data_IF_569290137656
#
_entry.id   IF_569290137656
#
_cell.length_a   1.000
_cell.length_b   1.000
_cell.length_c   1.000
_cell.angle_alpha   90.00
_cell.angle_beta   90.00
_cell.angle_gamma   90.00
#
_symmetry.space_group_name_H-M   'P 1'
#
loop_
_entity.id
_entity.type
_entity.pdbx_description
1 polymer ?
#
# COMPACT_ATOMS: atom_id res chain seq x y z
N UNK A 1 13.66 12.32 10.78
CA UNK A 1 14.00 13.08 12.16
C UNK A 1 14.23 14.20 12.75
N UNK A 2 13.23 15.21 12.91
CA UNK A 2 13.30 16.60 13.07
C UNK A 2 14.51 16.79 14.27
N UNK A 3 15.47 17.55 13.80
CA UNK A 3 16.77 18.09 14.60
C UNK A 3 15.99 18.77 15.69
N UNK A 4 16.62 18.30 17.08
CA UNK A 4 16.63 19.15 18.37
C UNK A 4 16.15 20.42 18.37
N UNK A 5 16.86 21.08 17.64
CA UNK A 5 17.27 22.50 17.31
C UNK A 5 16.26 23.43 16.81
N UNK A 6 15.63 22.68 15.62
CA UNK A 6 14.46 23.38 15.41
C UNK A 6 13.00 22.98 16.28
N UNK A 7 13.25 21.96 17.29
CA UNK A 7 12.08 21.63 17.58
C UNK A 7 12.59 22.97 19.11
N UNK A 8 13.19 23.24 19.49
CA UNK A 8 13.57 24.10 20.68
C UNK A 8 13.31 25.55 20.14
N UNK A 9 13.21 25.90 19.35
CA UNK A 9 12.70 27.00 18.33
C UNK A 9 10.82 27.16 18.01
N UNK A 10 10.54 25.80 17.91
CA UNK A 10 8.62 25.99 17.16
C UNK A 10 8.23 25.56 18.36
N UNK A 11 7.02 25.88 17.89
CA UNK A 11 5.78 25.60 18.74
C UNK A 11 5.15 23.63 18.20
N UNK A 12 5.12 23.10 18.88
CA UNK A 12 4.54 22.46 18.36
C UNK A 12 2.90 22.26 18.77
N UNK A 13 2.34 22.32 17.63
CA UNK A 13 0.23 22.01 17.52
C UNK A 13 0.19 20.54 17.03
N UNK A 14 -0.02 19.97 17.78
CA UNK A 14 -0.93 18.55 17.69
C UNK A 14 -2.54 18.42 17.32
N UNK A 15 -2.56 17.96 16.09
CA UNK A 15 -3.70 18.27 15.20
C UNK A 15 -4.49 16.48 15.42
N UNK A 16 -5.41 16.35 16.16
CA UNK A 16 -6.10 15.04 16.77
C UNK A 16 -6.46 14.81 15.33
N UNK A 17 -6.71 13.27 15.28
CA UNK A 17 -7.87 12.77 14.35
C UNK A 17 -8.89 12.73 14.19
N UNK A 18 -9.28 13.35 12.94
CA UNK A 18 -11.29 13.41 13.23
C UNK A 18 -12.10 12.17 13.19
N UNK A 19 -12.91 12.31 13.98
CA UNK A 19 -14.29 11.10 13.80
C UNK A 19 -14.09 10.67 13.33
N UNK A 20 -14.58 9.62 12.81
CA UNK A 20 -15.11 8.66 11.25
C UNK A 20 -16.83 8.73 10.86
N UNK A 21 -17.32 9.29 11.89
CA UNK A 21 -18.89 9.74 11.95
C UNK A 21 -18.74 11.06 11.17
N UNK A 22 -18.30 11.89 11.91
CA UNK A 22 -17.73 13.55 11.66
C UNK A 22 -17.53 13.25 10.54
N UNK A 23 -16.31 12.89 10.06
CA UNK A 23 -15.53 13.16 8.10
C UNK A 23 -16.53 12.26 7.51
N UNK A 24 -17.51 11.09 7.82
CA UNK A 24 -18.09 10.70 6.48
C UNK A 24 -19.13 11.71 6.70
N UNK A 25 -20.12 12.72 7.16
CA UNK A 25 -20.81 13.43 7.36
C UNK A 25 -20.49 14.72 6.35
N UNK A 26 -19.15 15.00 7.13
CA UNK A 26 -18.16 16.15 6.10
C UNK A 26 -18.24 15.95 4.48
N UNK A 27 -17.75 14.24 4.18
CA UNK A 27 -17.60 14.04 2.64
C UNK A 27 -19.08 14.12 2.01
N UNK A 28 -20.36 13.51 2.83
CA UNK A 28 -21.35 13.58 1.97
C UNK A 28 -21.60 15.25 1.53
N UNK A 29 -22.22 16.14 2.86
CA UNK A 29 -22.20 17.19 2.29
C UNK A 29 -21.37 18.16 1.48
N UNK A 30 -20.20 17.79 1.65
CA UNK A 30 -19.48 18.77 0.87
C UNK A 30 -19.29 18.25 -0.54
N UNK A 31 -18.89 16.72 -0.36
CA UNK A 31 -18.39 16.62 -1.79
C UNK A 31 -20.11 15.85 -2.65
N UNK A 32 -20.59 15.62 -2.13
CA UNK A 32 -22.12 14.75 -2.50
C UNK A 32 -22.03 13.50 -3.00
N UNK A 33 -21.15 12.70 -2.18
CA UNK A 33 -20.82 11.29 -2.39
C UNK A 33 -21.85 10.69 -1.54
N UNK A 34 -22.37 9.36 -1.98
CA UNK A 34 -22.65 8.08 -0.92
C UNK A 34 -23.04 8.14 0.01
N UNK A 35 -23.78 8.13 1.32
CA UNK A 35 -23.46 7.64 2.41
C UNK A 35 -22.44 6.04 2.72
N UNK A 36 -22.60 5.62 1.63
CA UNK A 36 -21.67 4.12 1.75
C UNK A 36 -20.77 4.43 1.33
N UNK A 37 -20.28 5.43 0.57
CA UNK A 37 -18.92 5.68 -0.21
C UNK A 37 -18.24 6.17 0.79
N UNK A 38 -19.26 7.91 1.54
CA UNK A 38 -18.08 8.43 1.97
C UNK A 38 -18.01 7.37 3.55
N UNK A 39 -18.42 6.64 4.60
CA UNK A 39 -18.32 5.65 5.26
C UNK A 39 -16.95 4.89 5.51
N UNK A 40 -17.06 4.30 3.50
CA UNK A 40 -15.86 3.50 3.63
C UNK A 40 -14.31 4.23 3.16
N UNK A 41 -14.69 5.37 2.77
CA UNK A 41 -13.75 6.82 2.57
C UNK A 41 -13.03 7.38 3.81
N UNK A 42 -14.15 8.03 4.97
CA UNK A 42 -13.54 7.88 5.85
C UNK A 42 -12.85 6.30 6.93
N UNK A 43 -13.36 5.54 6.96
CA UNK A 43 -12.39 4.39 7.47
C UNK A 43 -11.13 4.41 6.86
N UNK A 44 -11.15 4.31 5.71
CA UNK A 44 -9.87 4.09 4.61
C UNK A 44 -8.91 5.39 5.27
N UNK A 45 -9.50 6.62 5.35
CA UNK A 45 -8.67 7.59 5.74
C UNK A 45 -8.12 8.21 7.51
N UNK A 46 -8.44 7.36 8.27
CA UNK A 46 -7.78 6.91 9.45
C UNK A 46 -7.80 8.33 10.24
N UNK A 47 -9.15 8.93 9.68
CA UNK A 47 -9.15 10.38 10.65
C UNK A 47 -8.32 11.64 9.63
N UNK A 48 -7.29 11.11 8.78
CA UNK A 48 -6.64 12.33 7.91
C UNK A 48 -7.74 12.71 7.15
N UNK A 49 -7.85 14.45 7.04
CA UNK A 49 -8.80 14.42 6.08
C UNK A 49 -8.39 14.39 4.49
N UNK A 50 -6.96 15.52 4.66
CA UNK A 50 -6.72 15.23 2.98
C UNK A 50 -6.20 14.06 2.06
N UNK A 51 -5.84 12.92 3.39
CA UNK A 51 -6.31 11.72 2.59
C UNK A 51 -7.76 11.11 2.41
N UNK A 52 -8.49 11.81 3.00
CA UNK A 52 -9.81 11.00 2.25
C UNK A 52 -10.56 12.29 0.83
N UNK A 53 -9.39 13.18 1.30
CA UNK A 53 -9.68 14.09 -0.70
C UNK A 53 -9.53 13.04 -1.32
N UNK A 54 -7.74 13.08 -1.35
CA UNK A 54 -7.33 11.85 -2.08
C UNK A 54 -7.65 11.17 -2.20
N UNK A 55 -8.59 10.08 -2.00
CA UNK A 55 -9.37 9.06 -2.35
C UNK A 55 -10.54 9.54 -2.40
N UNK A 56 -11.25 10.43 -2.69
CA UNK A 56 -12.29 10.60 -3.74
C UNK A 56 -12.24 11.29 -5.09
N UNK A 57 -10.82 11.88 -4.93
CA UNK A 57 -9.98 12.27 -6.47
C UNK A 57 -9.58 11.23 -7.10
N UNK A 58 -8.83 10.59 -6.75
CA UNK A 58 -7.90 9.21 -7.08
C UNK A 58 -8.59 7.60 -7.31
N UNK A 59 -10.02 7.55 -6.84
CA UNK A 59 -10.57 5.83 -7.02
C UNK A 59 -10.21 5.57 -8.33
N UNK A 60 -9.63 5.83 -9.73
CA UNK A 60 -8.93 5.57 -11.00
C UNK A 60 -7.42 5.11 -10.62
N UNK A 61 -6.62 5.80 -9.54
CA UNK A 61 -5.27 5.44 -9.43
C UNK A 61 -5.37 3.86 -8.40
N UNK A 62 -6.04 4.05 -7.56
CA UNK A 62 -6.71 2.73 -6.55
C UNK A 62 -6.24 1.53 -7.66
N UNK A 63 -7.61 1.55 -8.45
CA UNK A 63 -7.76 0.32 -9.37
C UNK A 63 -6.60 -0.30 -10.40
N UNK A 64 -6.15 1.02 -10.54
CA UNK A 64 -5.01 0.75 -11.24
C UNK A 64 -3.60 0.16 -10.61
N UNK A 65 -3.56 0.59 -9.61
CA UNK A 65 -2.56 0.13 -8.69
C UNK A 65 -2.57 -1.33 -8.08
N UNK A 66 -4.16 -1.77 -8.14
CA UNK A 66 -4.82 -3.04 -8.03
C UNK A 66 -4.36 -3.92 -9.06
N UNK A 67 -4.07 -3.72 -9.80
CA UNK A 67 -4.40 -4.31 -11.34
C UNK A 67 -2.67 -4.74 -11.55
N UNK A 68 -2.07 -3.55 -11.29
CA UNK A 68 -0.78 -3.48 -11.79
C UNK A 68 0.14 -4.30 -10.56
N UNK A 69 -0.54 -4.40 -9.10
CA UNK A 69 -0.14 -5.33 -7.82
C UNK A 69 -0.12 -6.68 -8.54
N UNK A 70 -1.69 -6.73 -8.51
CA UNK A 70 -2.68 -8.79 -8.94
C UNK A 70 -1.27 -9.08 -9.88
N UNK A 71 -1.14 -8.48 -10.93
CA UNK A 71 -0.31 -8.96 -12.47
C UNK A 71 1.06 -9.13 -11.60
N UNK A 72 1.71 -8.15 -11.50
CA UNK A 72 3.46 -8.43 -11.07
C UNK A 72 3.20 -9.62 -9.75
N UNK A 73 2.34 -9.75 -9.06
CA UNK A 73 2.61 -10.50 -7.94
C UNK A 73 2.53 -12.49 -8.74
N UNK A 74 1.22 -12.26 -9.33
CA UNK A 74 1.35 -13.26 -10.52
C UNK A 74 2.14 -13.99 -10.68
N UNK A 75 2.93 -12.82 -12.11
CA UNK A 75 3.88 -13.64 -12.33
C UNK A 75 4.85 -13.52 -11.51
N UNK A 76 5.54 -12.67 -10.57
CA UNK A 76 6.75 -13.40 -9.55
C UNK A 76 6.51 -15.04 -9.14
N UNK A 77 4.89 -14.57 -8.54
CA UNK A 77 4.52 -16.41 -7.94
C UNK A 77 5.00 -17.67 -9.07
N UNK A 78 4.35 -17.07 -10.64
CA UNK A 78 4.80 -18.05 -11.60
C UNK A 78 6.39 -17.95 -11.96
N UNK A 79 6.96 -17.18 -11.79
CA UNK A 79 8.29 -17.05 -11.69
C UNK A 79 8.62 -16.48 -13.54
N UNK A 80 7.87 -15.72 -13.84
CA UNK A 80 8.23 -15.28 -15.31
C UNK A 80 8.77 -13.96 -15.02
N UNK A 81 10.53 -14.61 -15.44
CA UNK A 81 11.18 -13.22 -15.45
C UNK A 81 11.33 -12.66 -16.50
N UNK A 82 11.23 -13.39 -17.92
CA UNK A 82 10.46 -12.09 -19.05
C UNK A 82 9.32 -11.28 -18.64
N UNK A 83 8.27 -11.23 -18.37
CA UNK A 83 7.37 -10.83 -18.00
C UNK A 83 8.04 -9.51 -16.75
N UNK A 84 8.46 -9.92 -15.32
CA UNK A 84 9.47 -9.08 -14.71
C UNK A 84 9.69 -8.13 -14.92
N UNK A 85 11.07 -8.29 -15.95
CA UNK A 85 11.65 -7.08 -16.90
C UNK A 85 10.81 -6.44 -17.44
N UNK A 86 9.73 -6.68 -18.18
CA UNK A 86 8.77 -6.04 -19.07
C UNK A 86 8.21 -5.26 -18.02
N UNK A 87 7.61 -5.66 -17.10
CA UNK A 87 6.75 -5.32 -15.73
C UNK A 87 7.67 -3.91 -15.11
N UNK A 88 9.22 -4.25 -14.82
CA UNK A 88 9.80 -3.14 -14.34
C UNK A 88 10.10 -1.91 -15.33
N UNK A 89 10.42 -2.79 -16.88
CA UNK A 89 10.50 -1.06 -17.90
C UNK A 89 9.26 -0.61 -17.76
N UNK A 90 7.93 -1.13 -17.92
CA UNK A 90 6.81 -0.28 -17.92
C UNK A 90 6.58 0.29 -16.62
N UNK A 91 6.77 0.25 -15.29
CA UNK A 91 6.59 0.62 -14.04
C UNK A 91 7.85 1.90 -14.19
N UNK A 92 8.78 1.72 -14.63
CA UNK A 92 9.52 3.10 -14.62
C UNK A 92 9.45 4.28 -15.70
N UNK A 93 8.49 4.40 -16.81
CA UNK A 93 8.15 4.92 -17.32
C UNK A 93 6.95 5.64 -16.27
N UNK A 94 6.31 5.46 -15.16
CA UNK A 94 5.68 6.23 -14.78
C UNK A 94 6.60 7.09 -13.83
N UNK A 95 6.04 8.12 -13.34
CA UNK A 95 6.80 9.00 -12.54
C UNK A 95 6.98 8.72 -10.96
N UNK A 96 7.84 9.35 -10.71
CA UNK A 96 8.44 9.38 -9.32
C UNK A 96 7.29 9.43 -8.34
N UNK A 97 6.67 9.97 -8.45
CA UNK A 97 4.88 9.95 -7.22
C UNK A 97 4.25 8.83 -7.24
N UNK A 98 3.85 8.81 -8.65
CA UNK A 98 3.16 7.18 -8.50
C UNK A 98 3.56 5.97 -8.20
N UNK A 99 5.53 5.60 -8.57
CA UNK A 99 6.17 4.66 -8.16
C UNK A 99 5.98 4.67 -6.80
N UNK A 100 6.12 5.42 -5.77
CA UNK A 100 6.23 5.83 -4.21
C UNK A 100 4.50 5.40 -4.08
N UNK A 101 3.44 5.83 -4.56
CA UNK A 101 1.92 5.73 -4.29
C UNK A 101 2.15 3.83 -4.09
N UNK A 102 2.28 3.74 -5.61
CA UNK A 102 2.26 1.91 -6.07
C UNK A 102 3.46 1.18 -4.98
N UNK A 103 4.10 1.53 -4.27
CA UNK A 103 5.04 1.11 -3.44
C UNK A 103 4.37 1.09 -1.90
N UNK A 104 3.70 1.38 -1.74
CA UNK A 104 2.97 2.12 -0.29
C UNK A 104 1.66 1.25 -0.23
N UNK A 105 0.89 1.20 -1.69
CA UNK A 105 0.06 0.32 -1.67
C UNK A 105 0.33 -1.15 -1.61
N UNK A 106 1.05 -1.37 -2.25
CA UNK A 106 1.90 -2.60 -1.83
C UNK A 106 1.93 -3.39 -0.60
N UNK A 107 2.75 -2.37 0.25
CA UNK A 107 3.14 -2.53 1.97
C UNK A 107 1.60 -2.42 2.28
N UNK A 108 0.44 -1.41 2.24
CA UNK A 108 -1.36 -1.86 2.38
C UNK A 108 -1.42 -2.98 2.07
N UNK A 109 -1.50 -3.53 0.75
CA UNK A 109 -1.81 -5.26 0.76
C UNK A 109 -1.12 -6.34 1.78
N UNK A 110 0.23 -5.72 1.66
CA UNK A 110 0.74 -6.95 2.88
C UNK A 110 0.58 -6.91 4.34
N UNK A 111 0.38 -5.38 4.59
CA UNK A 111 -0.32 -5.16 5.89
C UNK A 111 -1.88 -6.07 6.13
N UNK A 112 -2.44 -5.51 5.67
CA UNK A 112 -4.05 -6.23 5.13
C UNK A 112 -3.96 -7.89 5.32
N UNK A 113 -3.24 -8.49 4.27
CA UNK A 113 -2.97 -9.81 4.22
C UNK A 113 -2.45 -10.55 5.43
N UNK A 114 -1.55 -9.72 6.63
CA UNK A 114 -1.58 -10.21 7.95
C UNK A 114 -2.37 -9.76 9.03
N UNK A 115 -3.23 -9.16 8.82
CA UNK A 115 -4.51 -8.86 9.73
C UNK A 115 -5.29 -9.58 9.23
N UNK A 116 -5.70 -9.74 7.87
CA UNK A 116 -6.22 -11.36 7.81
C UNK A 116 -6.04 -12.66 8.35
N UNK A 117 -4.76 -12.71 8.34
CA UNK A 117 -3.94 -14.07 8.59
C UNK A 117 -4.22 -14.47 10.09
N UNK A 118 -3.86 -13.29 11.02
CA UNK A 118 -3.45 -13.00 12.40
C UNK A 118 -4.34 -12.32 13.18
N UNK A 119 -5.12 -11.73 13.10
CA UNK A 119 -5.42 -10.65 13.17
C UNK A 119 -7.38 -10.81 13.11
N UNK A 120 -7.87 -9.93 13.30
CA UNK A 120 -9.52 -10.18 13.43
C UNK A 120 -10.62 -9.38 12.10
N UNK A 121 -11.43 -10.25 11.40
CA UNK A 121 -11.13 -10.03 9.68
C UNK A 121 -12.22 -8.43 9.92
N UNK A 122 -12.55 -8.27 10.96
CA UNK A 122 -13.46 -6.82 11.16
C UNK A 122 -12.62 -5.57 11.01
N UNK A 123 -11.49 -6.23 11.05
CA UNK A 123 -10.35 -4.84 10.74
C UNK A 123 -9.74 -4.91 9.57
N UNK A 124 -9.92 -5.82 8.49
CA UNK A 124 -9.61 -5.78 7.35
C UNK A 124 -10.10 -4.36 6.48
N UNK A 125 -9.13 -3.09 6.10
CA UNK A 125 -9.97 -2.28 5.46
C UNK A 125 -9.52 -2.18 3.57
N UNK A 126 -10.29 -3.06 3.40
CA UNK A 126 -10.37 -3.32 1.70
C UNK A 126 -11.59 -3.12 1.25
N UNK A 127 -11.21 -3.22 -0.05
CA UNK A 127 -12.61 -3.00 -1.32
C UNK A 127 -13.14 -4.70 -1.31
N UNK A 128 -14.26 -4.69 -1.84
CA UNK A 128 -15.11 -5.97 -2.09
C UNK A 128 -13.55 -6.61 -3.09
N UNK A 129 -13.48 -6.25 -4.04
CA UNK A 129 -12.87 -6.94 -4.98
C UNK A 129 -11.67 -7.26 -4.95
N UNK A 130 -10.56 -6.54 -3.95
CA UNK A 130 -9.18 -6.39 -3.17
C UNK A 130 -9.44 -8.10 -1.76
N UNK A 131 -10.95 -8.28 -1.20
CA UNK A 131 -11.01 -8.67 0.00
C UNK A 131 -10.87 -10.14 -1.07
N UNK A 132 -11.16 -10.34 -2.59
CA UNK A 132 -11.53 -11.91 -3.09
C UNK A 132 -10.22 -12.11 -3.11
N UNK A 133 -9.29 -10.97 -3.74
CA UNK A 133 -7.72 -11.49 -4.06
C UNK A 133 -6.94 -11.56 -2.80
N UNK A 134 -7.57 -11.00 -1.67
CA UNK A 134 -6.53 -10.90 -0.52
C UNK A 134 -6.55 -12.33 0.46
N UNK A 135 -7.86 -12.41 0.12
CA UNK A 135 -8.33 -14.31 0.87
C UNK A 135 -7.28 -15.44 -0.31
N UNK A 136 -7.33 -15.11 -0.90
CA UNK A 136 -6.43 -16.13 -1.91
C UNK A 136 -4.55 -15.77 -1.89
N UNK A 137 -4.42 -14.38 -1.74
CA UNK A 137 -3.01 -14.12 -1.46
C UNK A 137 -2.26 -14.03 -0.12
N UNK A 138 -3.43 -13.87 0.88
CA UNK A 138 -2.81 -13.58 2.38
C UNK A 138 -2.16 -14.78 2.61
N UNK A 139 -2.58 -16.41 2.29
CA UNK A 139 -2.01 -17.43 2.82
C UNK A 139 -0.13 -17.43 2.54
N UNK A 140 0.22 -16.74 1.60
CA UNK A 140 1.41 -16.54 1.05
C UNK A 140 2.52 -15.86 1.65
N UNK A 141 1.61 -14.73 2.47
CA UNK A 141 2.15 -13.68 3.59
C UNK A 141 1.96 -13.96 5.14
N UNK A 142 3.11 -14.37 5.28
CA UNK A 142 3.15 -14.72 7.17
C UNK A 142 4.58 -14.30 7.57
N UNK A 143 4.51 -14.37 9.12
CA UNK A 143 5.18 -13.71 9.71
C UNK A 143 6.89 -13.90 9.45
N UNK A 144 7.21 -15.10 8.93
CA UNK A 144 8.43 -15.10 8.61
C UNK A 144 8.91 -14.48 7.53
N UNK A 145 8.31 -14.22 6.60
CA UNK A 145 8.67 -13.50 5.41
C UNK A 145 8.14 -11.83 5.12
N UNK A 146 7.33 -11.73 5.88
CA UNK A 146 7.12 -10.48 6.28
C UNK A 146 8.08 -9.55 7.08
N UNK A 147 8.66 -10.10 7.57
CA UNK A 147 9.80 -9.69 8.25
C UNK A 147 11.37 -8.97 7.04
N UNK A 148 11.18 -9.61 6.01
CA UNK A 148 11.69 -8.95 4.83
C UNK A 148 11.04 -8.39 3.74
N UNK A 149 9.82 -9.04 3.48
CA UNK A 149 9.14 -7.82 2.92
C UNK A 149 8.96 -6.50 2.90
N UNK A 150 8.59 -6.19 4.12
CA UNK A 150 8.10 -4.72 4.61
C UNK A 150 9.72 -3.68 4.75
N UNK A 151 10.83 -4.33 5.15
CA UNK A 151 11.87 -3.49 4.75
C UNK A 151 12.80 -3.49 3.44
N UNK A 152 12.10 -4.55 2.70
CA UNK A 152 12.80 -4.45 1.23
C UNK A 152 11.78 -3.40 0.43
N UNK A 153 10.67 -3.12 0.73
CA UNK A 153 9.64 -2.14 0.32
C UNK A 153 9.80 -1.02 0.62
N UNK A 154 9.73 -0.62 2.33
CA UNK A 154 10.32 0.67 2.70
C UNK A 154 11.32 1.16 2.33
N UNK A 155 12.90 0.30 2.04
CA UNK A 155 14.08 0.38 1.21
C UNK A 155 13.80 0.83 -0.19
N UNK A 156 12.84 0.21 -1.53
CA UNK A 156 12.77 0.80 -1.91
C UNK A 156 12.00 2.10 -2.52
N UNK A 157 11.01 2.20 -1.65
CA UNK A 157 10.31 3.71 -1.31
C UNK A 157 11.38 4.76 -1.07
N UNK A 158 12.17 4.43 -0.33
CA UNK A 158 13.71 5.20 -0.07
C UNK A 158 14.66 5.82 -1.13
N UNK A 159 14.70 4.62 -2.07
CA UNK A 159 15.74 4.53 -3.25
C UNK A 159 15.02 5.24 -4.09
N UNK A 160 13.72 5.60 -4.26
CA UNK A 160 13.11 5.62 -5.26
C UNK A 160 13.04 7.60 -5.14
N UNK A 161 12.86 7.98 -3.71
CA UNK A 161 13.13 9.47 -2.48
C UNK A 161 14.14 10.07 -3.14
N UNK A 162 15.45 9.31 -2.89
CA UNK A 162 16.80 9.19 -3.69
C UNK A 162 17.57 9.72 -5.29
N UNK A 163 16.65 9.27 -6.30
CA UNK A 163 16.32 9.11 -7.37
C UNK A 163 17.38 8.20 -7.96
N UNK A 164 17.46 6.88 -7.26
CA UNK A 164 17.49 5.87 -7.72
C UNK A 164 17.07 5.16 -9.34
N UNK A 165 17.55 4.16 -10.27
CA UNK A 165 17.26 4.02 -11.19
C UNK A 165 15.78 3.16 -11.36
N UNK A 166 14.59 3.35 -11.50
CA UNK A 166 13.68 2.64 -11.37
C UNK A 166 13.81 1.34 -11.71
N UNK A 167 14.58 0.82 -12.78
CA UNK A 167 14.38 -0.29 -14.07
C UNK A 167 14.82 -1.33 -13.41
N UNK A 168 16.38 -0.90 -12.64
CA UNK A 168 16.96 -1.54 -11.66
C UNK A 168 16.59 -2.28 -10.55
N UNK A 169 15.64 -1.07 -9.37
CA UNK A 169 15.25 -1.12 -8.09
C UNK A 169 14.01 -1.79 -8.51
N UNK A 170 13.12 -1.78 -9.47
CA UNK A 170 11.72 -2.66 -9.36
C UNK A 170 12.10 -4.30 -9.93
N UNK A 171 13.31 -4.57 -10.80
CA UNK A 171 13.84 -5.89 -10.93
C UNK A 171 14.54 -6.35 -9.98
N UNK A 172 15.27 -6.18 -9.09
CA UNK A 172 15.52 -6.93 -8.37
C UNK A 172 14.74 -6.47 -6.61
N UNK A 173 13.61 -5.66 -6.22
CA UNK A 173 12.69 -5.92 -5.12
C UNK A 173 11.92 -7.21 -6.58
N UNK A 174 11.26 -7.22 -7.34
CA UNK A 174 10.76 -8.57 -8.20
C UNK A 174 11.50 -9.67 -8.01
N UNK A 175 12.88 -9.70 -7.89
CA UNK A 175 12.72 -10.95 -8.16
C UNK A 175 13.34 -11.55 -6.66
N UNK A 176 13.72 -10.58 -5.52
CA UNK A 176 13.35 -10.92 -4.45
C UNK A 176 12.11 -11.33 -3.44
N UNK A 177 10.93 -10.77 -4.01
CA UNK A 177 9.79 -10.80 -3.52
C UNK A 177 9.33 -12.60 -3.82
N UNK A 178 9.71 -12.70 -5.36
CA UNK A 178 9.75 -14.34 -6.10
C UNK A 178 9.81 -15.07 -4.94
N UNK A 179 11.78 -15.20 -4.57
CA UNK A 179 12.02 -15.63 -3.63
C UNK A 179 11.47 -15.89 -2.58
N UNK A 180 10.60 -14.50 -1.70
CA UNK A 180 9.99 -14.57 -0.20
C UNK A 180 8.67 -15.33 -0.35
N UNK A 181 8.14 -14.83 -1.63
CA UNK A 181 6.82 -15.74 -1.86
C UNK A 181 6.94 -17.52 -1.87
N UNK A 182 7.61 -17.59 -2.36
CA UNK A 182 7.99 -19.33 -2.65
C UNK A 182 8.49 -19.82 -1.16
N UNK A 183 8.86 -18.73 -0.02
CA UNK A 183 9.32 -19.79 1.16
C UNK A 183 8.13 -20.09 1.88
N UNK A 184 7.83 -21.69 2.67
CA UNK A 184 7.02 -22.24 2.77
C UNK A 184 6.79 -21.53 4.63
N UNK A 185 6.03 -21.46 4.60
CA UNK A 185 5.19 -20.95 5.93
C UNK A 185 5.74 -22.12 7.08
N UNK A 186 6.62 -21.88 8.29
CA UNK A 186 6.80 -22.22 9.18
C UNK A 186 5.65 -23.29 10.05
N UNK A 187 5.63 -24.68 9.78
CA UNK A 187 5.02 -25.03 10.35
C UNK A 187 5.67 -25.25 12.22
N UNK A 188 4.75 -24.40 13.02
CA UNK A 188 4.90 -24.82 14.64
C UNK A 188 3.89 -25.57 14.63
#
# INVERSE_FOLDING_TARGET
>A
QIIPTILSRTQLIKIDKINNHELSDFLVNQYQIENQKANKIALLSEGNYAKSVHLIENQQSDDYFYELFTNWMRMGFKGDVIGLIQFSEELSKIGREPQMQFLNYALHIFRESLIQNYGDDSLVRTSLKENQFLQKFAPFIHGANCLEIIPLFSEAIYHIERNSNPKILFLDVSLKITKLLRVKAPSF
#
